data_IF_659760664498
#
_entry.id   IF_659760664498
#
_cell.length_a   1.000
_cell.length_b   1.000
_cell.length_c   1.000
_cell.angle_alpha   90.00
_cell.angle_beta   90.00
_cell.angle_gamma   90.00
#
_symmetry.space_group_name_H-M   'P 1'
#
loop_
_entity.id
_entity.type
_entity.pdbx_description
1 polymer ?
#
# COMPACT_ATOMS: atom_id res chain seq x y z
N UNK A 1 15.51 -20.90 -7.61
CA UNK A 1 16.29 -20.29 -6.41
C UNK A 1 16.31 -18.68 -6.57
N UNK A 2 16.79 -18.32 -7.59
CA UNK A 2 16.71 -16.80 -8.06
C UNK A 2 15.46 -15.91 -7.98
N UNK A 3 14.33 -16.14 -8.52
CA UNK A 3 12.83 -15.54 -7.83
C UNK A 3 12.64 -15.33 -6.33
N UNK A 4 12.37 -16.32 -5.80
CA UNK A 4 12.15 -16.50 -3.99
C UNK A 4 13.41 -15.29 -3.61
N UNK A 5 14.41 -14.98 -4.36
CA UNK A 5 15.54 -14.18 -3.46
C UNK A 5 14.88 -12.93 -3.71
N UNK A 6 14.58 -12.57 -5.23
CA UNK A 6 14.57 -11.42 -5.72
C UNK A 6 13.13 -11.36 -4.87
N UNK A 7 11.92 -12.09 -4.75
CA UNK A 7 10.72 -11.69 -3.94
C UNK A 7 11.02 -11.34 -2.66
N UNK A 8 11.59 -11.86 -2.22
CA UNK A 8 12.22 -11.68 -0.42
C UNK A 8 12.99 -9.97 -0.72
N UNK A 9 14.13 -9.62 -1.59
CA UNK A 9 14.40 -8.36 -1.44
C UNK A 9 13.00 -7.05 -1.84
N UNK A 10 12.06 -8.02 -2.83
CA UNK A 10 11.19 -6.35 -2.76
C UNK A 10 10.39 -6.14 -1.57
N UNK A 11 9.84 -7.72 -0.55
CA UNK A 11 9.43 -7.52 0.47
C UNK A 11 9.51 -6.93 1.52
N UNK A 12 11.29 -6.82 1.65
CA UNK A 12 12.23 -6.41 3.08
C UNK A 12 12.22 -5.08 2.58
N UNK A 13 12.03 -4.50 0.81
CA UNK A 13 11.50 -3.28 0.92
C UNK A 13 10.44 -2.43 1.15
N UNK A 14 9.41 -3.28 1.48
CA UNK A 14 8.56 -2.46 1.19
C UNK A 14 8.30 -2.60 2.97
N UNK A 15 8.48 -3.23 3.76
CA UNK A 15 8.88 -3.66 5.46
C UNK A 15 9.72 -2.45 5.70
N UNK A 16 10.63 -2.27 5.18
CA UNK A 16 11.52 -1.11 5.54
C UNK A 16 11.10 0.25 5.51
N UNK A 17 10.13 0.58 4.25
CA UNK A 17 9.31 1.61 4.03
C UNK A 17 8.22 1.33 5.46
N UNK A 18 7.30 0.52 5.32
CA UNK A 18 6.29 0.62 6.56
C UNK A 18 7.34 0.91 7.96
N UNK A 19 8.56 0.48 8.26
CA UNK A 19 8.67 1.01 9.46
C UNK A 19 9.33 2.05 9.84
N UNK A 20 9.00 3.25 8.73
CA UNK A 20 9.31 4.48 9.28
C UNK A 20 7.71 5.39 8.85
N UNK A 21 7.00 4.55 8.77
CA UNK A 21 5.48 5.34 8.79
C UNK A 21 4.78 5.59 9.61
N UNK A 22 5.11 5.27 11.03
CA UNK A 22 4.04 5.18 12.34
C UNK A 22 4.05 6.80 12.47
N UNK A 23 5.52 7.15 13.28
CA UNK A 23 5.50 8.83 12.96
C UNK A 23 5.41 9.85 11.97
N UNK A 24 5.22 9.58 10.81
CA UNK A 24 5.82 10.48 9.73
C UNK A 24 4.29 10.27 8.87
N UNK A 25 3.24 9.10 9.33
CA UNK A 25 1.46 9.08 9.51
C UNK A 25 0.94 9.78 10.12
N UNK A 26 1.22 9.86 11.93
CA UNK A 26 0.88 10.74 12.44
C UNK A 26 1.16 12.36 11.94
N UNK A 27 2.70 12.38 11.75
CA UNK A 27 2.64 13.71 11.32
C UNK A 27 1.77 14.47 9.78
N UNK A 28 2.30 13.45 8.68
CA UNK A 28 1.57 13.86 7.38
C UNK A 28 -0.28 14.23 7.75
N UNK A 29 -0.91 13.17 8.78
CA UNK A 29 -2.15 13.65 8.82
C UNK A 29 -2.49 15.25 10.14
N UNK A 30 -1.31 15.08 10.51
CA UNK A 30 -1.46 16.95 11.07
C UNK A 30 -1.10 17.75 10.19
N UNK A 31 -0.21 17.62 9.17
CA UNK A 31 -0.09 18.43 8.36
C UNK A 31 -1.25 18.47 7.14
N UNK A 32 -1.89 17.18 7.01
CA UNK A 32 -3.27 17.75 6.02
C UNK A 32 -3.98 18.09 6.22
N UNK A 33 -4.29 18.22 7.80
CA UNK A 33 -5.47 18.67 8.75
C UNK A 33 -5.47 20.18 8.55
N UNK A 34 -4.51 20.76 8.82
CA UNK A 34 -4.15 21.75 8.99
C UNK A 34 -3.33 23.35 7.82
N UNK A 35 -2.63 22.49 6.93
CA UNK A 35 -2.29 23.14 5.79
C UNK A 35 -2.93 23.24 4.64
N UNK A 36 -4.06 22.39 4.14
CA UNK A 36 -4.16 22.19 2.84
C UNK A 36 -3.17 21.79 1.63
N UNK A 37 -1.82 22.09 1.97
CA UNK A 37 -0.90 21.15 1.34
C UNK A 37 -0.13 19.89 1.50
N UNK A 38 -0.50 19.22 2.37
CA UNK A 38 -0.21 18.23 2.83
C UNK A 38 -1.48 17.00 2.13
N UNK A 39 -2.36 17.64 1.47
CA UNK A 39 -3.30 16.41 0.61
C UNK A 39 -2.65 16.50 -0.71
N UNK A 40 -1.92 17.43 -1.40
CA UNK A 40 -1.16 17.05 -2.41
C UNK A 40 0.23 16.48 -2.42
N UNK A 41 0.78 16.77 -1.38
CA UNK A 41 1.67 16.16 -1.14
C UNK A 41 1.70 14.08 -1.32
N UNK A 42 0.83 14.04 -0.35
CA UNK A 42 0.04 12.43 0.36
C UNK A 42 -0.01 12.09 -1.11
N UNK A 43 -1.23 12.96 -2.26
CA UNK A 43 -1.93 12.56 -3.28
C UNK A 43 -0.57 12.08 -3.85
N UNK A 44 0.39 12.59 -4.08
CA UNK A 44 1.55 12.80 -4.90
C UNK A 44 2.49 11.59 -4.15
N UNK A 45 2.46 10.76 -3.40
CA UNK A 45 3.12 9.95 -2.49
C UNK A 45 2.65 8.42 -2.82
N UNK A 46 1.08 8.91 -2.57
CA UNK A 46 0.15 8.15 -3.33
C UNK A 46 0.35 7.44 -4.74
N UNK A 47 0.21 8.87 -5.80
CA UNK A 47 0.94 8.65 -7.33
C UNK A 47 1.51 7.74 -7.40
N UNK A 48 3.09 7.60 -6.75
CA UNK A 48 4.34 7.02 -6.58
C UNK A 48 4.18 5.37 -6.29
N UNK A 49 3.22 5.49 -4.94
CA UNK A 49 3.27 3.96 -4.34
C UNK A 49 2.15 3.30 -4.64
N UNK A 50 1.21 3.77 -5.03
CA UNK A 50 -0.28 2.28 -5.66
C UNK A 50 0.38 1.94 -6.49
N UNK A 51 1.26 2.46 -7.99
CA UNK A 51 2.03 1.71 -8.92
C UNK A 51 3.15 0.62 -8.18
N UNK A 52 4.09 0.65 -7.37
CA UNK A 52 4.80 0.18 -6.95
C UNK A 52 4.36 -0.74 -6.14
N UNK A 53 3.35 -0.44 -5.43
CA UNK A 53 2.42 -1.64 -4.05
C UNK A 53 1.77 -3.13 -5.28
N UNK A 54 1.23 -2.12 -6.56
CA UNK A 54 0.56 -2.82 -7.70
C UNK A 54 1.76 -4.12 -8.33
N UNK A 55 2.63 -3.83 -8.44
CA UNK A 55 3.83 -4.34 -9.30
C UNK A 55 4.46 -5.39 -8.17
N UNK A 56 4.71 -5.46 -6.92
CA UNK A 56 4.76 -6.26 -6.22
C UNK A 56 4.09 -7.13 -5.57
N UNK A 57 2.61 -7.06 -5.36
CA UNK A 57 1.40 -7.60 -5.13
C UNK A 57 1.08 -8.74 -6.76
N UNK A 58 1.18 -7.94 -7.63
CA UNK A 58 1.30 -8.61 -9.13
C UNK A 58 2.36 -9.90 -9.04
N UNK A 59 3.50 -9.38 -8.81
CA UNK A 59 4.21 -10.53 -9.08
C UNK A 59 4.41 -11.60 -7.84
N UNK A 60 3.63 -11.69 -6.80
CA UNK A 60 3.64 -12.48 -5.59
C UNK A 60 2.15 -13.26 -5.77
N UNK A 61 1.73 -12.97 -6.68
CA UNK A 61 0.11 -13.44 -7.28
C UNK A 61 -0.91 -13.08 -6.15
N UNK A 62 -0.85 -12.16 -5.10
CA UNK A 62 -1.66 -11.56 -4.23
C UNK A 62 -2.97 -11.16 -4.71
N UNK A 63 -3.88 -12.14 -5.92
CA UNK A 63 -4.66 -11.14 -6.03
C UNK A 63 -5.77 -10.80 -5.24
N UNK A 64 -5.86 -11.20 -4.06
CA UNK A 64 -6.96 -10.23 -2.95
C UNK A 64 -6.50 -9.21 -2.73
N UNK A 65 -5.60 -9.15 -2.49
CA UNK A 65 -4.97 -7.36 -1.84
C UNK A 65 -4.90 -6.56 -2.86
N UNK A 66 -5.23 -7.10 -4.57
CA UNK A 66 -4.99 -6.34 -5.80
C UNK A 66 -6.15 -5.86 -5.42
N UNK A 67 -7.27 -7.05 -5.07
CA UNK A 67 -8.76 -6.45 -5.67
C UNK A 67 -9.02 -5.09 -4.47
N UNK A 68 -9.15 -5.62 -3.11
CA UNK A 68 -8.38 -4.72 -1.83
C UNK A 68 -8.44 -3.20 -2.31
N UNK A 69 -7.04 -3.33 -2.69
CA UNK A 69 -6.13 -2.00 -3.05
C UNK A 69 -7.25 -1.32 -4.53
N UNK A 70 -7.69 -2.26 -5.30
CA UNK A 70 -8.65 -1.11 -6.45
C UNK A 70 -9.76 -0.74 -6.06
N UNK A 71 -10.49 -1.75 -5.22
CA UNK A 71 -11.99 -1.08 -4.46
C UNK A 71 -11.57 0.09 -3.82
N UNK A 72 -10.82 -0.22 -2.35
CA UNK A 72 -11.00 0.48 -1.22
C UNK A 72 -9.68 1.87 -1.46
N UNK A 73 -8.89 2.03 -2.52
CA UNK A 73 -8.01 2.76 -2.66
C UNK A 73 -8.02 3.57 -4.17
N UNK A 74 -8.19 2.56 -5.19
CA UNK A 74 -8.02 2.88 -6.65
C UNK A 74 -9.48 3.64 -7.13
N UNK A 75 -10.76 2.69 -6.43
CA UNK A 75 -11.80 3.70 -7.41
C UNK A 75 -12.61 4.71 -6.67
N UNK A 76 -12.16 4.66 -5.23
CA UNK A 76 -12.76 5.90 -4.44
C UNK A 76 -11.75 7.24 -5.11
N UNK A 77 -10.38 7.11 -5.21
CA UNK A 77 -9.35 8.01 -5.78
C UNK A 77 -9.90 8.34 -7.78
N UNK A 78 -10.20 7.33 -8.06
CA UNK A 78 -11.00 7.63 -9.55
C UNK A 78 -12.07 8.39 -9.54
N UNK A 79 -12.84 8.16 -8.98
CA UNK A 79 -14.15 8.78 -8.37
C UNK A 79 -14.24 10.37 -8.40
N UNK A 80 -13.40 10.61 -7.83
CA UNK A 80 -12.93 12.11 -6.91
C UNK A 80 -12.39 12.47 -8.08
N UNK A 81 -11.40 11.94 -8.93
CA UNK A 81 -10.58 12.65 -10.09
C UNK A 81 -11.43 12.66 -11.36
N UNK A 82 -12.68 12.02 -11.64
CA UNK A 82 -13.51 12.09 -12.47
C UNK A 82 -14.95 13.09 -12.20
N UNK A 83 -14.41 13.84 -10.95
CA UNK A 83 -15.87 15.12 -10.75
C UNK A 83 -17.35 14.42 -10.53
N UNK A 84 -17.51 13.24 -11.01
CA UNK A 84 -18.42 12.74 -11.02
C UNK A 84 -19.78 13.53 -10.10
N UNK A 85 -20.66 14.11 -10.72
CA UNK A 85 -22.05 14.52 -9.75
C UNK A 85 -23.12 13.67 -9.15
N UNK A 86 -22.58 12.22 -9.48
CA UNK A 86 -23.60 11.06 -9.53
C UNK A 86 -23.85 10.57 -7.46
N UNK A 87 -23.50 11.30 -6.95
CA UNK A 87 -23.08 11.24 -5.61
C UNK A 87 -23.40 12.63 -5.26
N UNK A 88 -24.15 13.36 -4.79
CA UNK A 88 -24.09 14.77 -3.79
C UNK A 88 -24.04 14.58 -2.51
N UNK A 89 -22.67 13.65 -2.24
CA UNK A 89 -21.94 13.19 -0.79
C UNK A 89 -21.28 14.52 -0.45
N UNK A 90 -21.79 15.12 0.96
CA UNK A 90 -21.29 16.39 1.32
C UNK A 90 -19.89 16.09 1.50
N UNK A 91 -19.06 16.91 0.97
CA UNK A 91 -17.29 17.69 0.81
C UNK A 91 -16.45 16.97 1.45
N UNK A 92 -17.02 16.16 2.43
CA UNK A 92 -16.00 14.74 3.35
C UNK A 92 -15.73 13.78 2.51
N UNK A 93 -15.93 13.70 1.22
CA UNK A 93 -15.06 12.27 0.38
C UNK A 93 -13.24 12.38 0.20
N UNK A 94 -12.95 13.94 0.29
CA UNK A 94 -11.70 14.30 -0.12
C UNK A 94 -10.58 13.29 0.79
N UNK A 95 -10.92 12.82 2.02
CA UNK A 95 -10.10 12.55 2.87
C UNK A 95 -9.94 10.75 2.96
N UNK A 96 -11.61 9.92 1.93
CA UNK A 96 -11.33 9.14 2.39
C UNK A 96 -10.88 7.66 1.74
N UNK A 97 -9.95 8.04 0.41
CA UNK A 97 -8.98 7.06 -0.08
C UNK A 97 -7.89 7.36 1.10
N UNK A 98 -7.68 8.35 1.42
CA UNK A 98 -6.55 8.44 2.10
C UNK A 98 -6.52 7.62 2.95
N UNK A 99 -7.89 7.66 4.35
CA UNK A 99 -8.11 7.07 4.94
C UNK A 99 -7.67 5.15 4.92
N UNK A 100 -8.48 5.00 3.47
CA UNK A 100 -8.27 3.89 3.35
C UNK A 100 -6.85 3.55 2.74
N UNK A 101 -6.05 4.01 2.16
CA UNK A 101 -4.82 3.65 1.86
C UNK A 101 -4.01 3.41 3.18
N UNK A 102 -3.88 4.38 3.91
CA UNK A 102 -3.77 4.24 5.16
C UNK A 102 -3.51 3.13 6.24
N UNK A 103 -4.93 2.66 5.92
CA UNK A 103 -5.30 1.02 6.49
C UNK A 103 -4.79 0.58 5.74
N UNK A 104 -4.73 -0.01 4.37
CA UNK A 104 -4.93 -0.63 3.82
C UNK A 104 -3.05 -1.43 4.02
N UNK A 105 -1.84 0.04 4.16
CA UNK A 105 -0.98 -0.34 4.11
C UNK A 105 -0.57 -0.73 5.71
N UNK A 106 -1.18 -0.47 6.52
CA UNK A 106 -1.52 -0.57 8.00
C UNK A 106 -2.11 -2.60 7.63
N UNK A 107 -2.76 -2.78 7.25
CA UNK A 107 -2.97 -4.63 6.96
C UNK A 107 -2.01 -5.52 6.60
N UNK A 108 -1.20 -4.83 5.35
CA UNK A 108 -0.42 -5.22 4.73
C UNK A 108 0.63 -5.73 4.98
N UNK A 109 1.01 -4.02 5.73
CA UNK A 109 2.19 -4.74 6.55
C UNK A 109 2.50 -5.63 7.83
N UNK A 110 1.09 -6.16 8.35
CA UNK A 110 1.53 -7.53 9.23
C UNK A 110 1.51 -8.66 8.00
N UNK A 111 0.83 -8.77 7.17
CA UNK A 111 0.77 -9.43 5.76
C UNK A 111 2.07 -10.28 5.32
N UNK A 112 2.88 -8.51 5.30
CA UNK A 112 4.01 -8.69 4.33
C UNK A 112 5.35 -9.67 5.30
N UNK A 113 5.08 -9.72 6.47
CA UNK A 113 6.21 -10.30 7.50
C UNK A 113 5.35 -11.64 7.03
N UNK A 114 4.47 -12.30 7.39
CA UNK A 114 4.41 -13.53 7.11
C UNK A 114 4.66 -14.19 5.78
N UNK A 115 4.55 -13.34 4.77
CA UNK A 115 4.66 -13.66 3.32
C UNK A 115 6.37 -13.70 3.46
N UNK A 116 7.07 -12.72 4.51
CA UNK A 116 8.77 -13.27 4.28
C UNK A 116 9.29 -14.11 4.69
N UNK A 117 8.27 -14.80 6.51
CA UNK A 117 8.37 -16.20 6.97
C UNK A 117 8.15 -17.08 5.99
N UNK A 118 6.87 -17.07 4.98
CA UNK A 118 6.61 -18.52 4.00
C UNK A 118 8.02 -18.40 3.00
N UNK A 119 8.88 -17.38 2.28
CA UNK A 119 9.69 -17.41 1.66
C UNK A 119 11.04 -17.99 2.18
N UNK A 120 11.27 -17.43 3.21
CA UNK A 120 12.56 -18.35 4.24
C UNK A 120 12.23 -19.19 4.22
N UNK A 121 11.32 -20.27 4.57
CA UNK A 121 10.79 -21.33 5.02
C UNK A 121 11.37 -22.11 3.77
N UNK A 122 10.46 -21.79 2.23
CA UNK A 122 10.83 -22.20 0.85
C UNK A 122 12.55 -22.63 0.57
N UNK A 123 12.80 -21.36 1.26
CA UNK A 123 14.11 -21.42 0.81
C UNK A 123 15.17 -22.39 1.29
N UNK A 124 14.57 -22.51 3.08
CA UNK A 124 15.29 -23.54 3.92
C UNK A 124 15.49 -25.12 3.26
N UNK A 125 14.51 -25.00 2.75
CA UNK A 125 13.63 -26.61 2.32
C UNK A 125 14.23 -26.99 0.86
N UNK A 126 14.86 -25.70 0.05
CA UNK A 126 15.38 -26.24 -1.27
C UNK A 126 16.77 -26.07 -0.75
N UNK A 127 17.45 -25.63 0.44
CA UNK A 127 18.89 -25.65 0.56
C UNK A 127 18.81 -27.31 1.17
N UNK A 128 17.69 -27.53 1.75
CA UNK A 128 18.33 -28.97 2.74
C UNK A 128 18.20 -30.02 1.68
N UNK A 129 17.86 -30.22 0.76
CA UNK A 129 17.30 -31.24 -0.49
C UNK A 129 18.69 -31.23 -1.34
N UNK A 130 19.45 -30.37 -1.52
CA UNK A 130 20.97 -30.34 -2.42
C UNK A 130 21.77 -30.84 -1.10
#
# INVERSE_FOLDING_TARGET
>A
MSNLLSDKFHLEKIQYIFRFEIPWLMFALFFVFYSGIGLYILNGIMAVFIPYLLFVLFRLKRWGWISCLSVFVILPLLHQLLGSPFLDLPDYPAYLPLFFFLLFNFFLKFVIRDWIEDINARIERSTNRN
#
